data_IF_799588611376
#
_entry.id   IF_799588611376
#
_cell.length_a   1.000
_cell.length_b   1.000
_cell.length_c   1.000
_cell.angle_alpha   90.00
_cell.angle_beta   90.00
_cell.angle_gamma   90.00
#
_symmetry.space_group_name_H-M   'P 1'
#
loop_
_entity.id
_entity.type
_entity.pdbx_description
1 polymer ?
#
# COMPACT_ATOMS: atom_id res chain seq x y z
N UNK A 1 11.08 1.90 0.81
CA UNK A 1 11.69 1.25 1.98
C UNK A 1 10.92 0.10 2.17
N UNK A 2 11.89 -1.40 1.67
CA UNK A 2 11.26 -2.78 1.78
C UNK A 2 11.71 -2.95 3.71
N UNK A 3 10.55 -3.06 4.09
CA UNK A 3 11.05 -3.94 5.42
C UNK A 3 10.29 -4.91 5.71
N UNK A 4 11.50 -5.85 5.63
CA UNK A 4 10.96 -7.39 5.72
C UNK A 4 12.24 -8.43 4.86
N UNK A 5 11.84 -9.67 5.61
CA UNK A 5 11.66 -10.24 6.73
C UNK A 5 12.18 -9.57 7.90
N UNK A 6 11.48 -9.62 8.71
CA UNK A 6 12.42 -9.09 10.04
C UNK A 6 12.51 -10.73 10.98
N UNK A 7 13.36 -11.12 11.68
CA UNK A 7 13.47 -11.83 12.70
C UNK A 7 12.98 -11.24 13.98
N UNK A 8 12.11 -11.93 14.70
CA UNK A 8 11.95 -11.92 15.93
C UNK A 8 12.61 -10.69 17.17
N UNK A 9 13.94 -11.48 16.76
CA UNK A 9 15.28 -10.93 17.07
C UNK A 9 15.76 -9.59 16.66
N UNK A 10 15.52 -9.33 15.78
CA UNK A 10 16.04 -7.85 15.05
C UNK A 10 15.10 -6.86 15.47
N UNK A 11 13.39 -6.76 15.84
CA UNK A 11 12.56 -6.27 15.77
C UNK A 11 12.99 -4.90 16.68
N UNK A 12 13.30 -5.36 17.48
CA UNK A 12 13.61 -3.93 18.55
C UNK A 12 14.71 -2.79 18.29
N UNK A 13 15.58 -3.54 16.98
CA UNK A 13 16.97 -2.65 17.02
C UNK A 13 16.13 -1.93 15.41
N UNK A 14 15.19 -2.38 14.45
CA UNK A 14 14.23 -2.03 13.49
C UNK A 14 13.47 -0.71 14.19
N UNK A 15 12.70 -1.08 15.24
CA UNK A 15 11.77 -0.28 15.22
C UNK A 15 12.25 1.28 16.12
N UNK A 16 13.15 0.89 17.01
CA UNK A 16 14.11 2.21 17.30
C UNK A 16 14.19 2.68 16.35
N UNK A 17 15.05 2.12 15.39
CA UNK A 17 15.54 3.42 14.56
C UNK A 17 14.92 3.96 13.84
N UNK A 18 13.27 3.47 13.32
CA UNK A 18 12.32 3.79 12.76
C UNK A 18 12.14 4.79 13.53
N UNK A 19 11.85 4.95 14.91
CA UNK A 19 10.53 6.04 15.80
C UNK A 19 12.03 7.11 15.76
N UNK A 20 12.88 6.87 15.66
CA UNK A 20 13.90 8.35 15.72
C UNK A 20 13.76 8.90 14.90
N UNK A 21 13.61 8.45 13.59
CA UNK A 21 13.52 8.96 12.66
C UNK A 21 11.80 9.49 12.20
N UNK A 22 11.30 9.53 13.07
CA UNK A 22 9.55 10.17 13.09
C UNK A 22 9.70 11.22 14.03
N UNK A 23 10.97 11.09 15.17
CA UNK A 23 11.42 12.19 15.84
C UNK A 23 10.14 11.89 17.29
N UNK A 24 10.34 12.75 18.33
CA UNK A 24 10.06 12.86 19.63
C UNK A 24 8.67 13.30 19.55
N UNK A 25 8.38 14.20 18.44
CA UNK A 25 6.71 14.78 18.50
C UNK A 25 5.58 13.89 17.79
N UNK A 26 6.36 12.78 17.39
CA UNK A 26 5.62 12.10 16.18
C UNK A 26 4.88 10.74 17.28
N UNK A 27 3.29 10.76 16.92
CA UNK A 27 2.35 9.79 17.51
C UNK A 27 2.36 8.67 16.36
N UNK A 28 2.52 7.62 16.98
CA UNK A 28 3.13 6.34 16.12
C UNK A 28 1.98 5.20 16.95
N UNK A 29 0.68 4.83 16.21
CA UNK A 29 0.02 3.70 16.00
C UNK A 29 0.30 2.36 15.44
N UNK A 30 0.57 0.89 16.87
CA UNK A 30 1.09 -0.51 16.12
C UNK A 30 -0.33 -1.25 16.54
N UNK A 31 -0.60 -1.88 15.60
CA UNK A 31 -1.93 -2.85 15.60
C UNK A 31 -1.94 -3.76 14.68
N UNK A 32 -2.47 -4.80 15.06
CA UNK A 32 -2.66 -6.31 14.90
C UNK A 32 -3.59 -6.29 13.18
N UNK A 33 -3.20 -6.10 12.24
CA UNK A 33 -3.98 -5.55 10.49
C UNK A 33 -4.84 -7.02 10.62
N UNK A 34 -6.13 -6.75 11.43
CA UNK A 34 -7.20 -7.65 10.99
C UNK A 34 -7.56 -8.56 9.31
N UNK A 35 -7.66 -10.03 9.45
CA UNK A 35 -8.33 -10.30 7.66
C UNK A 35 -8.87 -9.66 7.28
N UNK A 36 -10.29 -8.74 7.73
CA UNK A 36 -10.94 -8.29 7.24
C UNK A 36 -10.58 -6.97 7.27
N UNK A 37 -10.75 -6.49 6.73
CA UNK A 37 -10.82 -4.66 6.65
C UNK A 37 -12.03 -3.57 6.43
N UNK A 38 -12.09 -2.48 7.19
CA UNK A 38 -12.72 -1.59 7.03
C UNK A 38 -12.30 -1.02 5.55
N UNK A 39 -13.58 -0.32 4.72
CA UNK A 39 -13.15 0.84 3.57
C UNK A 39 -11.73 1.68 3.68
N UNK A 40 -12.07 1.92 5.10
CA UNK A 40 -11.21 3.23 5.63
C UNK A 40 -9.56 2.49 5.55
N UNK A 41 -9.54 1.10 6.64
CA UNK A 41 -8.06 0.44 6.28
C UNK A 41 -7.93 -0.14 5.13
N UNK A 42 -8.41 -0.60 4.23
CA UNK A 42 -8.12 -0.57 2.95
C UNK A 42 -7.98 0.47 2.28
N UNK A 43 -8.29 1.65 2.42
CA UNK A 43 -8.38 3.29 1.62
C UNK A 43 -6.36 3.60 2.22
N UNK A 44 -6.65 3.58 3.91
CA UNK A 44 -4.98 3.38 3.96
C UNK A 44 -3.88 2.67 3.85
N UNK A 45 -4.26 1.13 3.31
CA UNK A 45 -3.39 0.44 3.01
C UNK A 45 -3.23 0.64 1.45
N UNK A 46 -4.19 1.14 1.03
CA UNK A 46 -3.94 1.59 -0.83
C UNK A 46 -3.21 2.73 -1.29
N UNK A 47 -3.24 3.31 -0.35
CA UNK A 47 -2.76 5.00 -0.21
C UNK A 47 -3.56 6.20 -0.95
N UNK A 48 -4.99 5.26 -0.86
CA UNK A 48 -6.16 6.39 -1.74
C UNK A 48 -7.75 6.98 -0.99
N UNK A 49 -8.40 7.27 -1.74
CA UNK A 49 -9.15 7.76 -0.60
C UNK A 49 -10.10 6.86 -0.58
N UNK A 50 -11.25 6.76 0.65
CA UNK A 50 -12.36 6.10 1.10
C UNK A 50 -13.57 5.68 0.07
N UNK A 51 -13.57 6.58 -0.62
CA UNK A 51 -14.71 6.83 -1.72
C UNK A 51 -13.74 6.24 -2.69
N UNK A 52 -12.79 6.11 -3.68
CA UNK A 52 -12.03 5.39 -4.15
C UNK A 52 -12.22 3.84 -4.00
N UNK A 53 -12.16 3.52 -3.09
CA UNK A 53 -11.98 2.16 -2.54
C UNK A 53 -13.91 1.64 -2.36
N UNK A 54 -14.63 2.52 -1.69
CA UNK A 54 -16.14 2.39 -2.07
C UNK A 54 -16.86 2.00 -3.18
N UNK A 55 -16.14 2.55 -4.54
CA UNK A 55 -16.08 2.43 -5.70
C UNK A 55 -15.53 1.46 -6.10
N UNK A 56 -14.25 0.58 -5.72
CA UNK A 56 -13.99 -0.56 -6.52
C UNK A 56 -14.98 -1.41 -6.06
N UNK A 57 -15.34 -1.21 -4.79
CA UNK A 57 -16.13 -2.58 -4.16
C UNK A 57 -17.59 -2.17 -5.04
N UNK A 58 -18.10 -1.03 -5.38
CA UNK A 58 -19.04 -0.99 -5.86
C UNK A 58 -18.81 -1.55 -6.83
N UNK A 59 -17.78 -1.36 -8.09
CA UNK A 59 -18.08 -1.91 -9.12
C UNK A 59 -17.62 -3.37 -9.40
N UNK A 60 -17.61 -4.36 -8.16
CA UNK A 60 -17.14 -5.63 -7.57
C UNK A 60 -15.47 -5.68 -8.06
N UNK A 61 -14.51 -4.90 -8.64
CA UNK A 61 -13.15 -4.77 -8.73
C UNK A 61 -12.35 -5.15 -7.65
N UNK A 62 -12.87 -4.75 -6.24
CA UNK A 62 -12.54 -5.35 -4.68
C UNK A 62 -13.51 -6.34 -4.34
N UNK A 63 -13.53 -7.20 -4.24
CA UNK A 63 -14.55 -8.32 -3.34
C UNK A 63 -14.88 -7.67 -1.92
N UNK A 64 -15.94 -7.68 -1.52
CA UNK A 64 -16.59 -7.66 0.30
C UNK A 64 -17.64 -7.98 0.30
N UNK A 65 -17.60 -8.68 1.62
CA UNK A 65 -18.23 -9.28 2.63
C UNK A 65 -19.10 -8.58 3.41
N UNK A 66 -20.71 -8.72 3.30
CA UNK A 66 -21.50 -8.05 4.95
C UNK A 66 -20.85 -8.70 6.28
N UNK A 67 -20.06 -8.51 6.79
CA UNK A 67 -20.56 -8.44 8.15
C UNK A 67 -21.60 -8.02 9.20
N UNK A 68 -22.47 -8.20 9.51
CA UNK A 68 -23.42 -7.30 10.05
C UNK A 68 -23.64 -5.98 8.85
N UNK A 69 -23.49 -4.80 9.51
CA UNK A 69 -23.98 -3.90 8.93
C UNK A 69 -23.30 -3.16 7.98
N UNK A 70 -22.03 -3.63 8.15
CA UNK A 70 -20.84 -3.19 7.33
C UNK A 70 -20.19 -3.99 6.66
N UNK A 71 -20.03 -3.39 5.07
CA UNK A 71 -18.80 -4.11 4.16
C UNK A 71 -17.72 -3.99 4.94
N UNK A 72 -16.92 -5.56 5.03
CA UNK A 72 -15.48 -5.69 4.68
C UNK A 72 -15.26 -6.59 3.95
N UNK A 73 -13.50 -6.25 3.40
CA UNK A 73 -12.44 -6.48 2.17
C UNK A 73 -11.83 -7.30 2.79
N UNK A 74 -11.15 -8.51 2.38
CA UNK A 74 -10.41 -9.23 2.75
C UNK A 74 -8.92 -8.31 2.54
N UNK A 75 -8.58 -8.44 3.50
CA UNK A 75 -6.92 -8.09 3.78
C UNK A 75 -5.58 -8.31 2.28
N UNK A 76 -6.08 -9.94 2.05
CA UNK A 76 -4.96 -10.38 0.87
C UNK A 76 -5.74 -10.49 -0.61
N UNK A 77 -6.84 -9.51 -0.71
CA UNK A 77 -7.30 -9.04 -2.05
C UNK A 77 -6.78 -7.31 -2.29
N UNK A 78 -7.16 -6.69 -1.01
CA UNK A 78 -6.20 -5.53 -1.01
C UNK A 78 -5.09 -5.45 -1.12
N UNK A 79 -4.00 -6.08 -0.74
CA UNK A 79 -2.87 -6.42 -1.15
C UNK A 79 -2.10 -7.16 -2.11
N UNK A 80 -3.08 -7.64 -2.11
CA UNK A 80 -3.21 -8.41 -4.54
C UNK A 80 -3.19 -6.95 -5.17
N UNK A 81 -4.17 -6.20 -4.92
CA UNK A 81 -4.89 -5.02 -5.71
C UNK A 81 -3.48 -4.08 -5.58
N UNK A 82 -2.85 -3.79 -5.13
CA UNK A 82 -2.07 -2.97 -4.28
C UNK A 82 -0.82 -3.75 -5.21
N UNK A 83 -0.18 -4.52 -4.97
CA UNK A 83 1.01 -5.34 -5.87
C UNK A 83 0.59 -5.39 -7.54
N UNK A 84 -1.00 -5.38 -7.94
CA UNK A 84 -0.75 -5.33 -9.14
C UNK A 84 -0.69 -3.34 -9.59
N UNK A 85 -1.48 -2.66 -8.74
CA UNK A 85 -1.19 -1.20 -8.81
C UNK A 85 0.34 -0.89 -9.04
N UNK A 86 1.18 -1.73 -8.43
CA UNK A 86 2.89 -1.15 -8.47
C UNK A 86 2.83 -1.49 -9.20
N UNK A 87 3.15 -2.89 -9.96
CA UNK A 87 3.01 -3.24 -11.21
C UNK A 87 3.16 -2.83 -12.36
N UNK A 88 1.60 -2.28 -12.74
CA UNK A 88 1.17 -1.66 -13.40
C UNK A 88 2.31 0.05 -13.56
N UNK A 89 2.37 0.69 -11.97
CA UNK A 89 3.17 1.84 -12.66
C UNK A 89 4.14 2.01 -12.60
N UNK A 90 4.87 0.38 -12.61
CA UNK A 90 6.57 0.47 -12.83
C UNK A 90 6.44 0.15 -14.06
N UNK A 91 5.72 -0.43 -14.69
CA UNK A 91 5.76 -0.83 -16.36
C UNK A 91 5.29 0.42 -16.96
N UNK A 92 4.54 1.60 -16.19
CA UNK A 92 4.30 2.45 -17.17
C UNK A 92 5.53 3.39 -17.13
N UNK A 93 6.10 3.25 -15.99
CA UNK A 93 7.32 4.34 -15.90
C UNK A 93 8.56 4.26 -16.85
N UNK A 94 8.40 2.61 -16.56
CA UNK A 94 9.79 1.82 -17.43
C UNK A 94 9.58 2.31 -18.74
N UNK A 95 8.28 1.85 -19.61
CA UNK A 95 8.06 2.36 -20.71
C UNK A 95 7.67 3.99 -21.19
N UNK A 96 7.86 4.54 -20.31
CA UNK A 96 7.86 6.38 -20.60
C UNK A 96 9.59 6.58 -20.46
N UNK A 97 10.15 6.18 -19.44
CA UNK A 97 11.43 5.60 -19.32
C UNK A 97 12.67 5.66 -20.97
N UNK A 98 12.01 4.81 -21.77
CA UNK A 98 12.14 3.80 -22.68
C UNK A 98 11.95 5.19 -24.09
N UNK A 99 11.16 5.30 -23.76
CA UNK A 99 10.02 6.43 -24.98
C UNK A 99 11.59 7.08 -25.20
N UNK A 100 11.62 8.32 -23.75
CA UNK A 100 12.12 9.42 -23.62
C UNK A 100 13.48 9.35 -24.46
N UNK A 101 14.30 7.95 -23.91
CA UNK A 101 15.65 7.42 -24.27
C UNK A 101 15.86 7.30 -25.68
N UNK A 102 14.56 6.58 -26.49
CA UNK A 102 14.51 6.51 -28.08
C UNK A 102 14.83 7.88 -28.30
N UNK A 103 13.63 9.08 -28.17
CA UNK A 103 13.49 10.23 -28.46
C UNK A 103 14.75 11.09 -28.79
N UNK A 104 16.16 10.92 -27.99
CA UNK A 104 17.26 11.55 -27.52
C UNK A 104 16.67 12.73 -26.23
N UNK A 105 15.94 13.09 -25.90
CA UNK A 105 15.42 13.49 -25.06
C UNK A 105 15.93 13.21 -23.71
N UNK A 106 16.09 12.53 -23.18
CA UNK A 106 16.85 12.21 -22.06
C UNK A 106 18.54 12.66 -21.40
N UNK A 107 19.00 13.45 -21.31
CA UNK A 107 20.49 13.41 -20.79
C UNK A 107 20.96 12.74 -19.16
N UNK A 108 21.32 11.81 -19.40
CA UNK A 108 21.81 10.98 -17.81
C UNK A 108 22.67 11.75 -17.14
N UNK A 109 22.63 12.72 -15.91
CA UNK A 109 23.49 13.23 -15.75
C UNK A 109 24.88 12.44 -15.21
#
# INVERSE_FOLDING_TARGET
MTFGPFSAEEAPAALAGLLDRFGSDTAVTIGVVPSLLTIAQAADVLGCSRRHVARLVDTGALSADFHGLHRRVLRSDVLDLAKQQAEVVTTVLDGLADLTRREGLYDPF
#
